data_IF_165048137838
#
_entry.id   IF_165048137838
#
_cell.length_a   1.000
_cell.length_b   1.000
_cell.length_c   1.000
_cell.angle_alpha   90.00
_cell.angle_beta   90.00
_cell.angle_gamma   90.00
#
_symmetry.space_group_name_H-M   'P 1'
#
loop_
_entity.id
_entity.type
_entity.pdbx_description
1 polymer ?
#
# COMPACT_ATOMS: atom_id res chain seq x y z
N UNK A 1 7.06 -15.31 -9.59
CA UNK A 1 8.31 -14.47 -10.02
C UNK A 1 9.15 -13.56 -9.11
N UNK A 2 8.05 -12.62 -8.33
CA UNK A 2 8.46 -11.44 -7.45
C UNK A 2 9.18 -12.40 -6.56
N UNK A 3 9.01 -13.37 -5.85
CA UNK A 3 9.48 -13.82 -4.34
C UNK A 3 10.89 -14.63 -4.86
N UNK A 4 11.12 -15.58 -6.16
CA UNK A 4 12.47 -16.05 -6.59
C UNK A 4 13.54 -14.91 -7.36
N UNK A 5 13.03 -13.43 -7.29
CA UNK A 5 13.93 -13.12 -7.89
C UNK A 5 13.94 -11.79 -6.93
N UNK A 6 14.14 -12.16 -5.92
CA UNK A 6 14.69 -11.23 -4.58
C UNK A 6 13.76 -10.17 -4.27
N UNK A 7 12.07 -10.04 -4.10
CA UNK A 7 11.41 -9.12 -3.35
C UNK A 7 11.37 -9.23 -1.97
N UNK A 8 11.40 -8.23 -1.07
CA UNK A 8 11.22 -8.66 0.20
C UNK A 8 9.83 -8.68 1.23
N UNK A 9 8.59 -8.65 0.34
CA UNK A 9 7.34 -8.28 1.10
C UNK A 9 6.39 -8.65 -0.49
N UNK A 10 5.35 -9.21 -0.31
CA UNK A 10 4.08 -9.08 -1.00
C UNK A 10 2.92 -8.43 -0.88
N UNK A 11 1.60 -8.04 -1.26
CA UNK A 11 0.74 -7.57 -0.91
C UNK A 11 -0.22 -7.60 -2.28
N UNK A 12 -1.56 -8.39 -1.65
CA UNK A 12 -2.75 -9.14 -2.49
C UNK A 12 -3.57 -8.21 -2.64
N UNK A 13 -3.79 -7.66 -3.99
CA UNK A 13 -4.61 -6.41 -4.27
C UNK A 13 -6.06 -7.19 -4.91
N UNK A 14 -7.16 -6.22 -4.82
CA UNK A 14 -8.52 -6.69 -5.98
C UNK A 14 -8.46 -5.57 -6.89
N UNK A 15 -7.41 -5.55 -7.21
CA UNK A 15 -6.98 -4.69 -8.60
C UNK A 15 -8.31 -4.70 -9.68
N UNK A 16 -8.54 -6.15 -10.06
CA UNK A 16 -9.39 -6.29 -10.76
C UNK A 16 -10.86 -6.18 -10.92
N UNK A 17 -11.27 -5.85 -9.57
CA UNK A 17 -13.10 -5.68 -8.98
C UNK A 17 -12.99 -4.36 -9.91
N UNK A 18 -12.49 -3.94 -10.83
CA UNK A 18 -12.64 -2.20 -10.94
C UNK A 18 -14.18 -2.49 -11.80
N UNK A 19 -15.48 -1.47 -11.55
CA UNK A 19 -15.29 -0.82 -10.72
C UNK A 19 -15.56 -1.15 -9.19
N UNK A 20 -14.62 -0.40 -8.33
CA UNK A 20 -14.60 -0.79 -7.05
C UNK A 20 -15.74 -0.37 -6.24
N UNK A 21 -16.44 -1.13 -5.73
CA UNK A 21 -17.04 -0.40 -4.24
C UNK A 21 -16.89 0.47 -3.44
N UNK A 22 -17.74 1.50 -2.80
CA UNK A 22 -17.13 2.42 -1.92
C UNK A 22 -16.93 1.52 -0.70
N UNK A 23 -17.77 1.11 -0.19
CA UNK A 23 -18.12 0.75 1.26
C UNK A 23 -17.33 -1.15 0.86
N UNK A 24 -18.04 -2.03 1.63
CA UNK A 24 -17.77 -3.57 1.91
C UNK A 24 -17.70 -4.18 0.14
N UNK A 25 -16.71 -4.73 0.08
CA UNK A 25 -16.85 -5.72 -1.30
C UNK A 25 -18.08 -6.85 -0.88
N UNK A 26 -17.99 -7.74 -1.92
CA UNK A 26 -19.34 -8.94 -1.84
C UNK A 26 -18.89 -9.94 -1.28
N UNK A 27 -19.69 -10.78 -0.56
CA UNK A 27 -19.18 -12.21 -0.22
C UNK A 27 -18.44 -12.94 -0.77
N UNK A 28 -18.30 -13.06 -1.93
CA UNK A 28 -18.12 -14.05 -2.91
C UNK A 28 -16.77 -12.94 -3.12
N UNK A 29 -16.57 -11.95 -3.23
CA UNK A 29 -15.10 -11.55 -3.25
C UNK A 29 -13.57 -11.94 -1.96
N UNK A 30 -14.85 -11.31 -0.53
CA UNK A 30 -14.52 -11.86 0.58
C UNK A 30 -13.72 -13.06 0.95
N UNK A 31 -14.48 -13.92 0.29
CA UNK A 31 -14.55 -15.29 0.13
C UNK A 31 -13.28 -15.89 -0.56
N UNK A 32 -13.27 -15.54 -2.03
CA UNK A 32 -12.15 -15.92 -2.53
C UNK A 32 -10.53 -15.23 -2.12
N UNK A 33 -11.13 -14.19 -1.73
CA UNK A 33 -9.72 -13.12 -1.11
C UNK A 33 -8.74 -14.01 0.12
N UNK A 34 -9.78 -14.66 1.27
CA UNK A 34 -9.01 -15.39 2.41
C UNK A 34 -8.63 -16.47 2.12
N UNK A 35 -9.05 -17.53 0.48
CA UNK A 35 -8.29 -18.44 0.15
C UNK A 35 -6.86 -18.29 -0.32
N UNK A 36 -7.31 -17.07 -1.45
CA UNK A 36 -6.09 -16.66 -1.94
C UNK A 36 -4.92 -16.27 -1.00
N UNK A 37 -5.27 -15.36 -0.72
CA UNK A 37 -4.27 -14.61 1.16
C UNK A 37 -3.93 -15.90 1.99
N UNK A 38 -4.68 -16.99 2.26
CA UNK A 38 -4.17 -18.28 2.82
C UNK A 38 -2.84 -19.01 2.23
N UNK A 39 -3.22 -19.00 1.07
CA UNK A 39 -2.42 -19.91 0.52
C UNK A 39 -0.92 -18.98 -0.28
N UNK A 40 -0.98 -17.94 -0.07
CA UNK A 40 0.09 -17.03 -0.68
C UNK A 40 1.25 -17.01 0.86
N UNK A 41 0.63 -16.91 2.01
CA UNK A 41 0.82 -16.85 3.26
C UNK A 41 1.60 -17.97 3.70
N UNK A 42 0.74 -19.25 3.38
CA UNK A 42 1.38 -20.59 3.29
C UNK A 42 2.15 -21.19 2.28
N UNK A 43 2.67 -20.13 1.52
CA UNK A 43 3.68 -21.03 -0.21
C UNK A 43 4.56 -20.07 0.09
N UNK A 44 4.94 -18.64 1.03
CA UNK A 44 6.24 -17.79 0.78
C UNK A 44 6.18 -17.16 2.31
N UNK A 45 7.91 -17.78 2.48
CA UNK A 45 8.44 -16.75 3.80
C UNK A 45 8.89 -15.49 3.63
N UNK A 46 7.93 -14.82 2.98
CA UNK A 46 7.72 -13.31 3.27
C UNK A 46 6.99 -12.46 3.80
N UNK A 47 6.94 -11.41 4.11
CA UNK A 47 5.88 -10.38 4.85
C UNK A 47 4.64 -10.91 3.77
N UNK A 48 3.46 -10.85 3.57
CA UNK A 48 2.47 -10.51 3.24
C UNK A 48 1.09 -9.46 3.68
N UNK A 49 0.66 -8.53 2.65
CA UNK A 49 -0.08 -7.43 2.48
C UNK A 49 -1.38 -7.70 2.10
N UNK A 50 -2.64 -7.33 2.78
CA UNK A 50 -3.80 -7.75 1.91
C UNK A 50 -4.06 -5.47 1.70
N UNK A 51 -4.67 -5.37 0.63
CA UNK A 51 -5.04 -4.55 0.44
C UNK A 51 -6.44 -4.73 -0.12
N UNK A 52 -7.89 -3.95 0.80
CA UNK A 52 -8.72 -4.41 -0.43
C UNK A 52 -9.08 -2.86 -0.89
N UNK A 53 -9.38 -2.77 -2.22
CA UNK A 53 -10.13 -1.56 -2.85
C UNK A 53 -11.63 -1.26 -3.11
N UNK A 54 -12.29 0.03 -2.48
CA UNK A 54 -11.14 1.09 -2.77
C UNK A 54 -10.82 1.71 -1.47
N UNK A 55 -11.52 1.17 -0.54
CA UNK A 55 -11.01 1.24 1.00
C UNK A 55 -12.02 0.55 2.13
N UNK A 56 -12.33 -0.57 1.93
CA UNK A 56 -12.65 -1.77 3.22
C UNK A 56 -11.73 -2.55 4.01
N UNK A 57 -10.70 -1.14 4.63
CA UNK A 57 -9.91 -1.99 5.48
C UNK A 57 -10.41 -2.59 7.04
N UNK A 58 -11.84 -2.86 7.08
CA UNK A 58 -12.29 -3.72 7.98
C UNK A 58 -12.14 -5.19 7.21
N UNK A 59 -12.60 -5.40 6.11
CA UNK A 59 -12.30 -6.47 5.22
C UNK A 59 -10.63 -7.13 5.44
N UNK A 60 -10.26 -5.93 5.19
CA UNK A 60 -8.60 -6.33 4.84
C UNK A 60 -8.29 -6.77 6.50
N UNK A 61 -8.44 -6.31 7.27
CA UNK A 61 -8.12 -6.69 8.75
C UNK A 61 -8.61 -8.26 9.00
N UNK A 62 -9.61 -8.44 8.56
CA UNK A 62 -10.29 -9.41 9.16
C UNK A 62 -9.75 -10.79 8.28
N UNK A 63 -9.76 -10.77 6.77
CA UNK A 63 -8.77 -11.42 5.49
C UNK A 63 -7.10 -11.10 6.71
N UNK A 64 -6.68 -10.30 7.19
CA UNK A 64 -5.32 -10.68 7.12
C UNK A 64 -5.06 -11.24 8.50
N UNK A 65 -5.72 -11.02 9.84
CA UNK A 65 -5.82 -12.21 10.79
C UNK A 65 -6.36 -13.46 10.47
N UNK A 66 -7.21 -13.69 10.17
CA UNK A 66 -7.69 -15.26 9.77
C UNK A 66 -7.00 -15.81 8.90
N UNK A 67 -5.81 -15.57 7.64
CA UNK A 67 -4.88 -15.89 6.87
C UNK A 67 -3.75 -15.80 7.43
N UNK A 68 -3.47 -15.04 8.34
CA UNK A 68 -1.90 -14.80 9.24
C UNK A 68 -1.16 -13.62 8.16
N UNK A 69 -1.58 -13.09 7.53
CA UNK A 69 -0.70 -11.77 6.95
C UNK A 69 -0.19 -10.72 7.65
N UNK A 70 0.59 -10.08 7.55
CA UNK A 70 1.43 -9.45 8.70
C UNK A 70 1.12 -7.76 8.62
N UNK A 71 0.47 -7.44 8.00
CA UNK A 71 -0.41 -5.86 7.12
C UNK A 71 -1.21 -5.52 6.29
N UNK A 72 -1.56 -4.47 6.13
CA UNK A 72 -2.45 -4.27 5.54
C UNK A 72 -2.11 -2.60 4.99
N UNK A 73 -2.78 -2.34 3.59
CA UNK A 73 -2.75 -1.37 3.52
C UNK A 73 -4.21 -0.64 3.35
N UNK A 74 -3.95 0.74 3.33
CA UNK A 74 -5.40 1.71 3.81
C UNK A 74 -5.18 2.60 3.23
N UNK A 75 -5.95 2.78 1.78
CA UNK A 75 -6.08 3.82 0.97
C UNK A 75 -6.58 5.69 2.04
N UNK A 76 -7.87 5.20 2.37
CA UNK A 76 -8.25 6.29 2.72
C UNK A 76 -8.08 6.61 4.48
N UNK A 77 -6.64 6.28 5.15
CA UNK A 77 -7.43 6.14 6.50
C UNK A 77 -7.22 7.67 7.48
N UNK A 78 -7.17 8.60 7.60
CA UNK A 78 -7.01 9.93 7.68
C UNK A 78 -7.77 10.65 8.07
N UNK A 79 -7.61 10.96 6.35
CA UNK A 79 -8.70 12.45 5.82
C UNK A 79 -9.76 11.81 4.79
N UNK A 80 -10.52 12.72 5.10
CA UNK A 80 -11.55 12.55 4.00
C UNK A 80 -11.61 12.67 2.58
N UNK A 81 -11.66 11.73 1.57
CA UNK A 81 -11.02 11.67 0.52
C UNK A 81 -12.37 12.06 -0.52
N UNK A 82 -12.57 13.00 -1.72
CA UNK A 82 -13.61 12.57 -2.92
C UNK A 82 -12.74 11.89 -4.00
N UNK A 83 -13.45 10.76 -4.33
CA UNK A 83 -12.77 9.45 -5.28
C UNK A 83 -14.23 9.64 -6.19
N UNK A 84 -14.30 8.46 -7.27
CA UNK A 84 -14.84 8.65 -8.55
C UNK A 84 -16.00 7.47 -8.11
N UNK A 85 -15.88 6.95 -6.40
CA UNK A 85 -16.68 6.28 -5.91
C UNK A 85 -17.43 7.07 -4.90
N UNK A 86 -17.18 8.64 -5.01
CA UNK A 86 -17.89 9.93 -3.98
C UNK A 86 -16.92 9.79 -2.79
N UNK A 87 -17.80 10.60 -1.69
CA UNK A 87 -16.59 11.27 -0.52
C UNK A 87 -16.43 9.57 0.05
N UNK A 88 -15.15 9.15 0.22
CA UNK A 88 -14.53 7.95 1.47
C UNK A 88 -14.15 8.86 2.54
N UNK A 89 -14.66 8.19 3.93
CA UNK A 89 -14.59 9.18 5.34
C UNK A 89 -12.93 8.57 5.77
N UNK A 90 -12.27 9.03 6.59
CA UNK A 90 -11.59 8.22 7.51
C UNK A 90 -12.08 7.25 7.96
N UNK A 91 -11.03 6.03 8.43
CA UNK A 91 -11.32 5.04 8.79
C UNK A 91 -10.40 4.76 10.04
N UNK A 92 -9.25 5.23 10.71
CA UNK A 92 -8.69 4.99 11.34
C UNK A 92 -9.27 4.45 13.16
N UNK A 93 -10.21 4.91 13.62
CA UNK A 93 -10.47 4.90 14.50
C UNK A 93 -11.54 3.62 14.76
N UNK A 94 -12.20 3.64 13.54
CA UNK A 94 -12.92 1.85 13.88
C UNK A 94 -11.61 0.75 13.46
N UNK A 95 -11.42 1.27 12.67
CA UNK A 95 -9.86 -0.03 12.30
C UNK A 95 -9.38 -0.25 13.55
N UNK A 96 -8.89 0.59 14.21
CA UNK A 96 -8.08 0.60 15.48
C UNK A 96 -8.75 -0.23 16.29
N UNK A 97 -9.92 0.00 16.37
CA UNK A 97 -11.00 -0.36 17.43
C UNK A 97 -11.42 -2.26 17.20
N UNK A 98 -11.64 -2.75 15.73
CA UNK A 98 -11.18 -3.82 15.03
C UNK A 98 -10.33 -4.64 15.32
N UNK A 99 -8.78 -4.07 15.10
CA UNK A 99 -8.19 -4.51 15.38
C UNK A 99 -7.58 -4.93 16.75
N UNK A 100 -7.67 -3.73 17.59
CA UNK A 100 -7.60 -4.47 19.44
C UNK A 100 -9.19 -5.47 19.34
N UNK A 101 -9.91 -5.43 19.23
CA UNK A 101 -10.98 -6.20 19.39
C UNK A 101 -10.72 -7.81 18.77
N UNK A 102 -9.69 -8.27 17.58
CA UNK A 102 -9.63 -9.23 17.43
C UNK A 102 -7.93 -9.84 18.01
N UNK A 103 -7.82 -8.56 18.74
CA UNK A 103 -6.23 -9.15 18.92
C UNK A 103 -5.05 -9.68 18.02
N UNK A 104 -5.54 -8.52 17.23
CA UNK A 104 -4.37 -8.68 16.02
C UNK A 104 -3.32 -7.60 15.81
N UNK A 105 -2.38 -8.96 16.03
CA UNK A 105 -0.94 -8.53 15.50
C UNK A 105 -0.72 -7.95 14.01
N UNK A 106 -1.05 -7.28 13.42
CA UNK A 106 -1.47 -7.14 12.15
C UNK A 106 -1.24 -5.20 11.83
N UNK A 107 0.20 -4.82 11.22
CA UNK A 107 0.55 -3.65 11.14
C UNK A 107 -0.45 -2.69 9.86
N UNK A 108 -1.24 -1.48 9.99
CA UNK A 108 -1.80 -0.79 9.01
C UNK A 108 -0.91 0.34 8.58
N UNK A 109 -0.37 0.29 7.35
CA UNK A 109 0.16 0.97 6.10
C UNK A 109 -0.72 1.81 5.55
N UNK A 110 -0.84 3.01 6.07
CA UNK A 110 -1.72 3.98 5.70
C UNK A 110 -0.60 4.95 4.99
N UNK A 111 -2.05 5.02 3.41
CA UNK A 111 -1.60 6.17 2.41
C UNK A 111 -2.54 7.63 2.74
N UNK A 112 -1.41 8.17 2.67
CA UNK A 112 -1.47 10.34 2.60
C UNK A 112 -1.76 10.88 1.32
N UNK A 113 -2.43 11.68 1.09
CA UNK A 113 -2.94 12.16 -0.05
C UNK A 113 -3.09 11.38 -1.28
N UNK A 114 -4.38 10.49 -1.05
CA UNK A 114 -3.90 9.24 -1.79
C UNK A 114 -4.11 9.36 -3.25
N UNK A 115 -3.58 8.46 -4.34
CA UNK A 115 -3.80 8.67 -5.88
C UNK A 115 -5.32 8.07 -6.18
N UNK A 116 -5.98 9.04 -7.30
CA UNK A 116 -6.77 8.95 -7.55
C UNK A 116 -7.93 9.51 -6.93
N UNK A 117 -7.45 10.61 -6.04
CA UNK A 117 -8.71 11.40 -5.08
C UNK A 117 -8.20 12.75 -4.65
N UNK A 118 -8.69 13.39 -4.38
CA UNK A 118 -8.82 14.35 -3.73
C UNK A 118 -9.10 14.94 -2.79
N UNK A 119 -8.29 15.18 -1.27
CA UNK A 119 -8.97 15.62 -0.22
C UNK A 119 -9.82 16.23 0.11
N UNK A 120 -11.06 16.51 0.52
CA UNK A 120 -12.07 17.29 0.43
C UNK A 120 -11.91 19.11 1.01
N UNK A 121 -10.58 19.32 2.11
CA UNK A 121 -9.88 20.33 2.38
C UNK A 121 -8.81 20.29 1.74
N UNK A 122 -8.05 21.23 1.52
CA UNK A 122 -7.00 21.53 0.72
C UNK A 122 -6.08 21.39 2.11
N UNK A 123 -5.16 20.24 2.43
CA UNK A 123 -4.33 20.02 3.16
C UNK A 123 -2.94 19.48 2.97
N UNK A 124 -1.86 20.06 3.61
CA UNK A 124 -0.68 19.27 3.24
C UNK A 124 -0.20 17.99 3.89
N UNK A 125 0.76 17.57 3.19
CA UNK A 125 1.15 16.21 3.10
C UNK A 125 1.91 16.15 4.47
N UNK A 126 2.70 17.41 4.63
CA UNK A 126 3.15 17.35 5.89
C UNK A 126 2.01 17.66 7.61
N UNK A 127 1.07 17.88 7.27
CA UNK A 127 -0.46 17.62 8.00
C UNK A 127 -1.09 16.26 8.30
N UNK A 128 -1.60 16.24 6.65
CA UNK A 128 -1.93 14.36 6.34
C UNK A 128 -1.01 13.35 7.39
N UNK A 129 0.46 13.52 6.94
CA UNK A 129 1.87 12.63 7.37
C UNK A 129 1.29 12.46 8.94
N UNK A 130 1.40 14.02 9.67
CA UNK A 130 1.27 14.29 10.96
C UNK A 130 0.02 13.47 11.62
N UNK A 131 -0.93 13.87 10.90
CA UNK A 131 -2.32 13.20 11.64
C UNK A 131 -2.26 11.68 11.47
N UNK A 132 -1.84 11.43 10.14
CA UNK A 132 -1.32 9.84 10.29
C UNK A 132 -0.95 9.03 11.89
N UNK A 133 0.28 9.77 11.78
CA UNK A 133 1.19 9.05 12.31
C UNK A 133 0.66 9.47 14.23
N UNK A 134 0.51 10.81 14.50
CA UNK A 134 0.07 11.11 16.05
C UNK A 134 -1.53 10.86 16.13
N UNK A 135 -2.10 11.07 15.48
CA UNK A 135 -3.50 10.73 15.66
C UNK A 135 -4.18 8.81 15.13
N UNK A 136 -4.18 9.01 14.04
CA UNK A 136 -4.33 7.69 13.57
C UNK A 136 -3.19 6.05 13.85
N UNK A 137 -1.97 6.36 14.71
CA UNK A 137 -1.07 5.58 14.75
C UNK A 137 -0.91 4.56 13.69
N UNK A 138 -1.08 5.10 12.80
CA UNK A 138 -0.72 4.31 11.80
C UNK A 138 1.15 3.14 11.43
N UNK A 139 1.65 2.34 11.34
CA UNK A 139 2.55 1.49 11.26
C UNK A 139 3.83 1.71 10.51
N UNK A 140 3.30 2.46 9.29
CA UNK A 140 4.02 2.90 8.55
C UNK A 140 3.04 3.77 7.63
N UNK A 141 3.75 4.75 6.90
CA UNK A 141 2.95 5.78 5.74
C UNK A 141 3.83 5.25 4.44
N UNK A 142 2.25 5.37 3.49
CA UNK A 142 2.83 5.18 2.00
C UNK A 142 2.63 6.51 1.13
N UNK A 143 3.44 7.26 0.55
CA UNK A 143 3.25 8.23 -0.34
C UNK A 143 3.19 7.49 -2.14
N UNK A 144 1.70 8.10 -2.59
CA UNK A 144 1.59 7.63 -3.74
C UNK A 144 1.84 9.42 -4.72
N UNK A 145 2.13 8.76 -6.30
CA UNK A 145 1.77 9.47 -6.96
C UNK A 145 0.64 10.14 -7.63
N UNK A 146 0.33 10.95 -8.37
CA UNK A 146 -1.47 11.05 -8.66
C UNK A 146 -2.19 10.20 -9.32
N UNK A 147 -1.34 9.16 -10.18
CA UNK A 147 -1.81 7.94 -10.52
C UNK A 147 -1.27 7.11 -10.29
N UNK A 148 -1.81 5.61 -11.39
CA UNK A 148 -1.13 4.37 -11.02
C UNK A 148 0.07 4.25 -12.04
N UNK A 149 1.29 4.24 -11.66
CA UNK A 149 2.36 4.44 -12.44
C UNK A 149 3.19 5.70 -12.44
N UNK A 150 2.68 6.70 -12.26
CA UNK A 150 3.55 7.73 -12.07
C UNK A 150 4.17 7.72 -10.79
N UNK A 151 5.41 8.62 -11.02
CA UNK A 151 6.21 8.96 -9.76
C UNK A 151 5.81 9.37 -9.09
N UNK A 152 6.25 9.11 -7.49
CA UNK A 152 6.02 10.27 -6.58
C UNK A 152 6.86 11.50 -6.67
N UNK A 153 6.08 12.63 -6.45
CA UNK A 153 7.13 13.39 -6.75
C UNK A 153 8.06 13.90 -5.52
N UNK A 154 9.23 14.10 -5.68
CA UNK A 154 10.11 13.76 -4.85
C UNK A 154 10.20 14.68 -3.90
N UNK A 155 10.09 16.08 -3.96
CA UNK A 155 9.63 17.27 -2.57
C UNK A 155 8.36 16.56 -1.68
N UNK A 156 7.64 16.36 -2.36
CA UNK A 156 6.20 15.51 -1.57
C UNK A 156 6.51 14.16 -0.64
N UNK A 157 7.69 13.26 -1.30
CA UNK A 157 8.45 12.21 -0.64
C UNK A 157 9.38 12.67 0.69
N UNK A 158 10.14 13.69 0.14
CA UNK A 158 11.06 14.35 1.17
C UNK A 158 10.02 15.01 2.59
N UNK A 159 9.73 15.76 2.09
CA UNK A 159 8.37 16.68 3.20
C UNK A 159 8.12 15.34 4.33
N UNK A 160 7.42 14.39 3.66
CA UNK A 160 6.65 13.39 3.97
C UNK A 160 7.56 12.59 5.13
N UNK A 161 8.76 12.40 4.56
CA UNK A 161 9.97 11.75 5.51
C UNK A 161 10.10 12.44 6.79
N UNK A 162 10.60 13.69 6.44
CA UNK A 162 10.60 14.80 7.80
C UNK A 162 9.64 14.90 8.30
N UNK A 163 8.38 15.03 7.99
CA UNK A 163 6.72 15.00 8.91
C UNK A 163 6.90 13.12 9.93
N UNK A 164 7.77 12.41 9.35
CA UNK A 164 6.59 11.04 9.67
C UNK A 164 7.37 11.02 10.70
N UNK A 165 8.34 11.59 12.18
CA UNK A 165 8.68 11.51 13.50
C UNK A 165 9.01 9.93 13.23
N UNK A 166 9.73 9.79 12.31
CA UNK A 166 10.54 8.29 12.42
C UNK A 166 9.60 7.00 12.30
N UNK A 167 8.31 7.31 11.73
CA UNK A 167 7.59 5.96 11.49
C UNK A 167 8.17 5.68 10.25
N UNK A 168 8.06 4.31 9.47
CA UNK A 168 8.52 4.58 8.49
C UNK A 168 7.78 4.81 6.92
N UNK A 169 8.32 5.20 5.79
CA UNK A 169 7.47 5.94 4.94
C UNK A 169 8.04 5.38 3.73
N UNK A 170 7.00 4.71 2.91
CA UNK A 170 6.92 3.72 1.29
C UNK A 170 6.97 4.56 0.36
N UNK A 171 7.30 4.84 -0.76
CA UNK A 171 7.12 5.08 -2.28
C UNK A 171 6.09 3.79 -2.87
N UNK A 172 4.60 4.46 -2.87
CA UNK A 172 3.55 3.54 -3.62
C UNK A 172 3.48 3.88 -4.61
N UNK A 173 4.23 4.07 -5.64
CA UNK A 173 3.45 4.27 -6.82
C UNK A 173 5.08 4.55 -7.89
N UNK A 174 4.84 4.17 -9.41
CA UNK A 174 5.93 5.23 -10.46
C UNK A 174 7.69 4.79 -9.82
N UNK A 175 7.47 4.17 -9.29
CA UNK A 175 9.26 3.40 -8.63
C UNK A 175 9.98 2.45 -10.30
N UNK A 176 10.44 3.02 -10.46
CA UNK A 176 11.53 1.95 -11.81
C UNK A 176 13.11 2.19 -11.51
N UNK A 177 13.51 1.90 -12.64
CA UNK A 177 15.13 1.30 -12.84
C UNK A 177 15.57 3.09 -12.57
N UNK A 178 15.23 4.20 -13.39
CA UNK A 178 15.45 5.28 -13.49
C UNK A 178 15.37 6.25 -12.24
N UNK A 179 14.66 6.03 -11.53
CA UNK A 179 14.07 6.89 -10.29
C UNK A 179 14.56 6.15 -8.66
N UNK A 180 14.57 4.36 -8.86
CA UNK A 180 14.70 4.13 -7.59
C UNK A 180 15.90 4.50 -6.26
N UNK A 181 16.85 4.88 -7.07
CA UNK A 181 18.03 5.45 -6.25
C UNK A 181 17.91 6.53 -5.70
N UNK A 182 16.95 7.61 -6.23
CA UNK A 182 16.46 8.54 -5.76
C UNK A 182 15.78 8.53 -4.76
N UNK A 183 14.66 7.56 -5.00
CA UNK A 183 13.49 7.70 -4.20
C UNK A 183 13.75 6.59 -2.82
N UNK A 184 14.72 5.92 -2.68
CA UNK A 184 15.12 5.33 -1.49
C UNK A 184 16.60 5.73 -0.85
N UNK A 185 16.81 6.96 -1.39
CA UNK A 185 17.43 7.71 -0.64
C UNK A 185 17.35 8.51 0.71
N UNK A 186 15.90 8.51 0.13
CA UNK A 186 14.49 9.42 0.83
C UNK A 186 13.48 8.37 1.74
N UNK A 187 13.23 7.46 1.07
CA UNK A 187 12.44 6.71 1.43
C UNK A 187 12.54 5.54 2.33
N UNK A 188 12.36 4.39 3.19
CA UNK A 188 12.46 3.14 3.94
C UNK A 188 12.37 1.93 3.29
N UNK A 189 11.30 2.47 1.80
CA UNK A 189 10.78 0.98 1.17
C UNK A 189 10.10 1.53 -0.74
N UNK A 190 9.89 0.84 -0.56
CA UNK A 190 8.54 1.12 -2.04
C UNK A 190 8.23 -0.36 -2.55
N UNK A 191 6.82 -0.09 -2.31
CA UNK A 191 6.03 -0.70 -3.73
C UNK A 191 5.89 -0.78 -5.01
N UNK A 192 6.05 -1.79 -6.03
CA UNK A 192 6.10 -1.85 -7.02
C UNK A 192 5.32 -2.67 -7.54
N UNK A 193 4.60 -2.39 -8.61
CA UNK A 193 3.12 -3.34 -9.12
C UNK A 193 3.93 -2.75 -10.65
N UNK A 194 3.44 -1.87 -11.51
CA UNK A 194 3.08 -1.60 -13.33
C UNK A 194 4.62 -2.13 -13.40
N UNK A 195 5.76 -1.42 -13.07
CA UNK A 195 7.21 -1.79 -13.61
C UNK A 195 7.51 -3.21 -13.57
N UNK A 196 7.14 -4.18 -12.76
CA UNK A 196 7.10 -5.56 -12.56
C UNK A 196 6.68 -6.21 -14.25
N UNK A 197 5.39 -5.55 -14.36
CA UNK A 197 4.71 -6.27 -15.04
C UNK A 197 5.35 -6.35 -16.97
N UNK A 198 5.35 -7.01 -17.51
CA UNK A 198 5.71 -7.04 -18.94
C UNK A 198 5.11 -5.70 -19.91
N UNK A 199 6.03 -5.06 -20.20
CA UNK A 199 5.61 -4.01 -20.87
C UNK A 199 5.41 -2.49 -20.13
N UNK A 200 5.87 -2.92 -19.14
CA UNK A 200 4.92 -2.22 -17.98
C UNK A 200 3.45 -1.80 -17.58
N UNK A 201 2.91 -2.98 -18.34
CA UNK A 201 1.19 -2.89 -18.55
C UNK A 201 0.60 -3.92 -17.22
N UNK A 202 -0.23 -3.37 -16.76
CA UNK A 202 -0.92 -4.00 -15.33
C UNK A 202 -1.42 -4.87 -15.28
N UNK A 203 -2.27 -5.36 -16.89
CA UNK A 203 -2.79 -6.65 -16.79
C UNK A 203 -2.16 -7.62 -17.38
N UNK A 204 -0.94 -7.19 -17.76
CA UNK A 204 -0.35 -8.37 -17.87
C UNK A 204 0.80 -9.13 -17.27
N UNK A 205 1.32 -10.75 -17.57
CA UNK A 205 2.07 -11.17 -16.60
C UNK A 205 3.47 -10.35 -15.70
N UNK A 206 4.06 -10.60 -14.19
CA UNK A 206 4.97 -10.37 -13.93
C UNK A 206 6.33 -10.71 -15.24
N UNK A 207 7.49 -9.75 -15.01
CA UNK A 207 8.51 -10.10 -15.44
C UNK A 207 9.51 -10.28 -15.03
N UNK A 208 9.60 -11.68 -14.50
CA UNK A 208 11.08 -11.93 -13.75
C UNK A 208 12.20 -11.54 -13.92
N UNK A 209 12.62 -10.96 -15.10
CA UNK A 209 13.91 -10.47 -15.69
C UNK A 209 13.82 -8.84 -15.10
N UNK A 210 12.38 -8.07 -15.00
CA UNK A 210 12.40 -6.85 -14.65
C UNK A 210 12.34 -6.94 -13.16
N UNK A 211 11.93 -7.53 -12.41
CA UNK A 211 12.24 -8.06 -11.00
C UNK A 211 13.13 -8.06 -10.53
N UNK A 212 13.95 -9.09 -11.08
CA UNK A 212 15.33 -9.42 -10.89
C UNK A 212 16.58 -7.60 -11.28
N UNK A 213 16.47 -7.17 -12.55
CA UNK A 213 17.06 -5.92 -12.42
C UNK A 213 16.56 -5.00 -11.39
N UNK A 214 15.78 -4.51 -10.78
CA UNK A 214 15.33 -3.58 -9.85
C UNK A 214 15.93 -3.88 -8.63
N UNK A 215 16.22 -5.43 -8.20
CA UNK A 215 16.27 -5.69 -6.74
C UNK A 215 17.95 -5.75 -6.74
N UNK A 216 18.28 -6.20 -8.13
CA UNK A 216 19.46 -6.15 -7.52
C UNK A 216 20.21 -4.65 -7.74
N UNK A 217 19.91 -3.64 -8.32
CA UNK A 217 20.04 -2.62 -8.36
C UNK A 217 20.03 -2.35 -7.17
N UNK A 218 18.80 -1.82 -6.38
CA UNK A 218 18.34 -1.75 -4.73
C UNK A 218 19.63 -2.41 -3.89
N UNK A 219 19.59 -3.91 -4.03
CA UNK A 219 20.74 -4.48 -3.20
C UNK A 219 22.32 -3.99 -3.46
N UNK A 220 22.49 -3.61 -4.65
CA UNK A 220 23.48 -2.99 -4.85
C UNK A 220 24.43 -1.56 -4.48
N UNK A 221 23.17 -0.66 -4.04
CA UNK A 221 22.84 0.86 -3.95
C UNK A 221 22.81 0.50 -1.75
N UNK A 222 22.44 -0.05 -1.50
CA UNK A 222 21.58 0.00 -0.09
C UNK A 222 21.88 -1.30 0.64
N UNK A 223 22.58 -2.17 0.03
CA UNK A 223 23.18 -3.52 0.79
C UNK A 223 24.57 -3.79 0.85
#
# INVERSE_FOLDING_TARGET
>A
ALVKNGVDGLIVENFGDKPFTKNRIPREGFALMSIIVKRIVDSFNVPVGVNVLRNDALSAMALAYASGADFIRVNVYTDTMVTDQGIIEPIAWRLLSYRRALNADVRIFADVLVKHAKPIVDISIRDSVKTAVYRGLADALIVTGSETGAPVDIDTLREAKEASGGVPVLAGSGVNLGNVAEILSLADGAIVGTFFKKDGLTENPVDGSRVKKLTSLVKKLFR
#
